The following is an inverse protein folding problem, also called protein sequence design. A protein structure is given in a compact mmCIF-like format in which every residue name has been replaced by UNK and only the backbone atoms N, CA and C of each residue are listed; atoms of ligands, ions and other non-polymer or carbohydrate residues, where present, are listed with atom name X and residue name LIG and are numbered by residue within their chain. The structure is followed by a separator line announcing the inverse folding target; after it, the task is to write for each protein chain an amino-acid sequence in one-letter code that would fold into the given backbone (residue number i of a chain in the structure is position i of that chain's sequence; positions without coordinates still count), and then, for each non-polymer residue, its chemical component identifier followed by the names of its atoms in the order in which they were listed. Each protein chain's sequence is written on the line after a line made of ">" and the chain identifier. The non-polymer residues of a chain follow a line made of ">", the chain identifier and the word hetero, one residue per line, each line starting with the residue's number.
data_IF_087699631635
#
_entry.id   IF_087699631635
#
_cell.length_a   1.000
_cell.length_b   1.000
_cell.length_c   1.000
_cell.angle_alpha   90.00
_cell.angle_beta   90.00
_cell.angle_gamma   90.00
#
_symmetry.space_group_name_H-M   'P 1'
#
loop_
_entity.id
_entity.type
_entity.pdbx_description
1 polymer ?
#
# COMPACT_ATOMS: atom_id res chain seq x y z
N UNK A 1 -5.67 11.87 15.19
CA UNK A 1 -4.58 11.85 15.33
C UNK A 1 -4.04 12.28 13.94
N UNK A 2 -2.96 13.02 13.86
CA UNK A 2 -2.84 13.58 12.34
C UNK A 2 -1.81 12.44 12.08
N UNK A 3 -1.90 12.01 10.41
CA UNK A 3 -1.41 10.87 9.91
C UNK A 3 -0.07 11.18 9.74
N UNK A 4 1.23 10.31 10.36
CA UNK A 4 2.58 10.62 9.83
C UNK A 4 3.06 11.14 8.54
N UNK A 5 3.52 12.02 7.68
CA UNK A 5 3.86 12.29 6.49
C UNK A 5 5.08 12.03 6.51
N UNK A 6 4.84 10.98 5.14
CA UNK A 6 5.90 10.84 4.51
C UNK A 6 6.77 11.44 3.34
N UNK A 7 7.99 11.54 3.36
CA UNK A 7 8.73 12.89 2.73
C UNK A 7 9.03 12.46 1.28
N UNK A 8 9.21 11.07 1.02
CA UNK A 8 9.16 10.78 -0.66
C UNK A 8 7.91 9.82 -0.69
N UNK A 9 7.74 9.64 -2.23
CA UNK A 9 6.90 8.66 -2.60
C UNK A 9 7.49 7.48 -2.41
N UNK A 10 6.77 6.15 -2.35
CA UNK A 10 6.90 4.95 -1.86
C UNK A 10 5.93 4.11 -3.75
N UNK A 11 7.04 3.08 -3.75
CA UNK A 11 6.83 2.54 -5.14
C UNK A 11 5.80 0.92 -4.62
N UNK A 12 4.65 1.20 -5.05
CA UNK A 12 3.86 -0.30 -4.65
C UNK A 12 3.68 -1.17 -5.46
N UNK A 13 4.26 -2.14 -5.56
CA UNK A 13 4.41 -3.65 -6.33
C UNK A 13 2.65 -4.44 -6.22
N UNK A 14 1.87 -4.17 -6.47
CA UNK A 14 1.15 -5.50 -6.67
C UNK A 14 1.37 -7.03 -7.28
N UNK A 15 0.82 -7.85 -6.69
CA UNK A 15 0.91 -9.29 -6.55
C UNK A 15 -0.22 -10.07 -6.94
N UNK A 16 -0.33 -11.26 -6.60
CA UNK A 16 -1.14 -12.25 -7.15
C UNK A 16 -1.69 -12.57 -6.08
N UNK A 17 -3.13 -13.47 -6.35
CA UNK A 17 -3.82 -14.59 -5.63
C UNK A 17 -4.11 -14.28 -4.25
N UNK A 18 -3.60 -14.71 -2.88
CA UNK A 18 -4.09 -14.74 -1.69
C UNK A 18 -3.49 -13.56 -0.90
N UNK A 19 -1.70 -12.97 -1.64
CA UNK A 19 -1.46 -11.88 -1.37
C UNK A 19 -1.71 -10.64 -1.82
N UNK A 20 -2.40 -10.66 -2.99
CA UNK A 20 -3.18 -9.27 -3.25
C UNK A 20 -3.98 -9.13 -2.02
N UNK A 21 -4.85 -10.05 -1.52
CA UNK A 21 -5.84 -9.77 -0.91
C UNK A 21 -5.65 -9.31 0.70
N UNK A 22 -4.51 -10.32 1.52
CA UNK A 22 -3.85 -9.60 2.46
C UNK A 22 -2.92 -8.57 2.17
N UNK A 23 -2.79 -8.06 1.40
CA UNK A 23 -1.75 -6.97 1.16
C UNK A 23 -2.43 -5.47 1.33
N UNK A 24 -3.71 -5.46 0.74
CA UNK A 24 -4.87 -4.45 0.53
C UNK A 24 -5.70 -4.75 2.04
N UNK A 25 -5.81 -5.85 3.01
CA UNK A 25 -5.97 -5.76 4.32
C UNK A 25 -4.84 -4.81 5.05
N UNK A 26 -3.55 -4.75 4.95
CA UNK A 26 -2.46 -4.66 5.41
C UNK A 26 -2.63 -3.45 5.60
N UNK A 27 -2.76 -2.68 3.73
CA UNK A 27 -2.43 -1.38 4.02
C UNK A 27 -3.48 -0.39 4.23
N UNK A 28 -5.31 -1.27 4.29
CA UNK A 28 -6.11 -0.34 5.30
C UNK A 28 -5.96 -0.70 6.96
N UNK A 29 -5.82 -1.53 7.29
CA UNK A 29 -5.73 -1.86 8.37
C UNK A 29 -4.46 -1.19 9.02
N UNK A 30 -3.32 -1.40 8.79
CA UNK A 30 -2.08 -1.00 9.57
C UNK A 30 -1.44 0.27 9.02
N UNK A 31 -1.70 0.51 8.08
CA UNK A 31 -0.58 1.74 6.80
C UNK A 31 -1.27 3.18 7.02
N UNK A 32 -2.50 3.25 5.84
CA UNK A 32 -3.36 4.22 5.51
C UNK A 32 -3.66 4.84 6.61
N UNK A 33 -4.68 4.00 8.07
CA UNK A 33 -4.78 5.02 9.12
C UNK A 33 -3.75 5.80 9.49
N UNK A 34 -2.75 5.57 9.22
CA UNK A 34 -1.36 6.18 10.67
C UNK A 34 -0.29 6.68 9.22
N UNK A 35 -0.54 7.04 7.98
CA UNK A 35 0.85 7.59 7.23
C UNK A 35 -0.03 8.16 6.15
N UNK A 36 0.51 9.39 5.96
CA UNK A 36 0.00 10.49 4.59
C UNK A 36 1.22 10.25 3.76
N UNK A 37 1.00 9.36 2.71
CA UNK A 37 2.26 8.72 2.01
C UNK A 37 1.84 8.52 0.55
N UNK A 38 2.56 9.08 -0.47
CA UNK A 38 2.40 8.84 -2.18
C UNK A 38 2.66 7.39 -2.52
N UNK A 39 1.97 6.93 -2.84
CA UNK A 39 1.83 5.83 -3.51
C UNK A 39 2.02 5.06 -5.10
N UNK A 40 3.22 5.12 -5.55
CA UNK A 40 3.23 4.63 -6.71
C UNK A 40 2.54 3.38 -7.17
N UNK A 41 1.22 3.22 -7.82
CA UNK A 41 0.59 2.08 -8.15
C UNK A 41 1.34 1.46 -9.41
N UNK A 42 1.82 0.18 -9.26
CA UNK A 42 2.12 -1.08 -10.67
C UNK A 42 1.69 -2.37 -9.98
N UNK A 43 0.53 -2.98 -11.22
CA UNK A 43 0.38 -3.75 -11.13
C UNK A 43 1.44 -4.98 -11.39
N UNK A 44 1.44 -6.36 -11.32
CA UNK A 44 2.24 -7.08 -11.51
C UNK A 44 1.92 -8.33 -11.19
N UNK A 45 0.59 -8.47 -11.17
CA UNK A 45 -0.09 -9.56 -11.60
C UNK A 45 -0.11 -10.43 -12.71
N UNK A 46 0.20 -11.49 -12.46
CA UNK A 46 -0.17 -12.55 -13.87
C UNK A 46 -1.70 -12.53 -13.98
N UNK A 47 -2.09 -12.43 -15.20
CA UNK A 47 -3.52 -13.14 -15.84
C UNK A 47 -3.55 -14.59 -15.46
#
# INVERSE_FOLDING_TARGET
>A
MTKIKVANPVVELDGDEITRIIWDFIKQQLILPYLDIDLKYYDLGID
#
